data_IF_236228571848
#
_entry.id   IF_236228571848
#
_cell.length_a   1.000
_cell.length_b   1.000
_cell.length_c   1.000
_cell.angle_alpha   90.00
_cell.angle_beta   90.00
_cell.angle_gamma   90.00
#
_symmetry.space_group_name_H-M   'P 1'
#
loop_
_entity.id
_entity.type
_entity.pdbx_description
1 polymer ?
#
# COMPACT_ATOMS: atom_id res chain seq x y z
N UNK A 1 -13.19 -10.38 10.25
CA UNK A 1 -13.19 -10.78 9.22
C UNK A 1 -11.06 -10.67 8.79
N UNK A 2 -10.27 -11.56 8.12
CA UNK A 2 -8.77 -11.29 8.47
C UNK A 2 -9.13 -11.93 7.20
N UNK A 3 -8.76 -10.93 5.41
CA UNK A 3 -8.84 -11.50 4.42
C UNK A 3 -7.26 -11.58 3.86
N UNK A 4 -6.99 -12.97 3.77
CA UNK A 4 -5.73 -13.07 3.83
C UNK A 4 -5.65 -13.52 1.50
N UNK A 5 -5.19 -13.12 0.58
CA UNK A 5 -4.83 -13.07 -0.61
C UNK A 5 -3.61 -14.03 -0.55
N UNK A 6 -3.37 -15.33 -0.32
CA UNK A 6 -2.07 -16.20 -1.00
C UNK A 6 -2.10 -16.38 -1.55
N UNK A 7 -0.61 -15.30 -2.60
CA UNK A 7 -0.14 -15.80 -3.61
C UNK A 7 1.55 -15.91 -3.60
N UNK A 8 1.12 -17.84 -4.93
CA UNK A 8 2.07 -18.31 -4.90
C UNK A 8 3.42 -17.65 -5.47
N UNK A 9 4.65 -18.13 -5.81
CA UNK A 9 5.73 -17.28 -6.27
C UNK A 9 5.75 -16.75 -7.61
N UNK A 10 5.08 -17.12 -8.48
CA UNK A 10 4.72 -16.82 -10.02
C UNK A 10 3.86 -15.36 -9.84
N UNK A 11 3.25 -15.07 -8.72
CA UNK A 11 1.99 -13.77 -8.61
C UNK A 11 2.71 -12.59 -8.16
N UNK A 12 4.37 -12.84 -7.66
CA UNK A 12 4.78 -11.75 -6.81
C UNK A 12 4.79 -9.91 -7.49
N UNK A 13 4.04 -10.17 -9.07
CA UNK A 13 3.94 -9.05 -9.51
C UNK A 13 2.14 -9.09 -9.15
N UNK A 14 1.51 -9.87 -9.48
CA UNK A 14 0.02 -9.75 -8.75
C UNK A 14 -0.11 -8.99 -7.60
N UNK A 15 0.39 -9.28 -6.99
CA UNK A 15 -0.01 -9.17 -5.63
C UNK A 15 0.14 -7.67 -5.05
N UNK A 16 0.99 -6.68 -5.95
CA UNK A 16 1.11 -5.16 -6.06
C UNK A 16 -0.21 -4.46 -7.14
N UNK A 17 -1.30 -5.58 -7.36
CA UNK A 17 -2.41 -5.02 -7.97
C UNK A 17 -3.64 -5.05 -6.97
N UNK A 18 -3.48 -5.05 -5.90
CA UNK A 18 -4.50 -5.63 -4.85
C UNK A 18 -3.95 -4.29 -3.66
N UNK A 19 -4.62 -3.31 -3.46
CA UNK A 19 -4.86 -3.19 -2.03
C UNK A 19 -5.85 -3.08 -1.33
N UNK A 20 -5.41 -3.88 -0.26
CA UNK A 20 -6.17 -4.05 0.63
C UNK A 20 -6.62 -2.94 1.86
N UNK A 21 -7.74 -2.55 2.19
CA UNK A 21 -8.33 -1.59 2.95
C UNK A 21 -9.05 -1.99 3.77
N UNK A 22 -9.25 -1.20 5.15
CA UNK A 22 -10.44 -1.29 5.90
C UNK A 22 -10.99 0.10 6.25
N UNK A 23 -12.58 0.25 6.32
CA UNK A 23 -13.09 1.60 6.35
C UNK A 23 -14.42 1.28 6.99
N UNK A 24 -14.82 2.05 8.15
CA UNK A 24 -16.20 1.61 8.79
C UNK A 24 -16.80 0.30 9.09
N UNK A 25 -15.46 -1.01 9.66
CA UNK A 25 -16.01 -1.92 9.42
C UNK A 25 -16.46 -3.09 8.67
N UNK A 26 -16.02 -2.46 7.06
CA UNK A 26 -16.28 -2.88 5.65
C UNK A 26 -14.55 -3.49 5.30
N UNK A 27 -14.06 -4.06 4.85
CA UNK A 27 -13.15 -4.87 3.78
C UNK A 27 -13.28 -4.18 2.31
N UNK A 28 -12.35 -3.11 1.90
CA UNK A 28 -12.12 -2.93 1.01
C UNK A 28 -11.21 -3.30 -0.08
N UNK A 29 -11.18 -3.72 -1.27
CA UNK A 29 -10.26 -4.32 -2.44
C UNK A 29 -10.09 -3.42 -3.61
N UNK A 30 -9.28 -2.93 -3.41
CA UNK A 30 -8.68 -2.43 -4.68
C UNK A 30 -7.75 -3.03 -6.02
N UNK A 31 -8.25 -2.68 -7.05
CA UNK A 31 -8.28 -3.90 -7.85
C UNK A 31 -7.52 -3.09 -8.88
N UNK A 32 -6.27 -3.56 -9.55
CA UNK A 32 -5.59 -2.74 -10.75
C UNK A 32 -5.45 -4.27 -11.96
N UNK A 33 -5.99 -3.78 -13.18
CA UNK A 33 -5.69 -4.77 -13.93
C UNK A 33 -4.46 -4.79 -15.23
N UNK A 34 -3.87 -5.45 -15.22
CA UNK A 34 -2.27 -5.05 -15.97
C UNK A 34 -3.00 -4.94 -17.51
N UNK A 35 -4.21 -6.14 -18.01
CA UNK A 35 -4.32 -5.64 -19.64
C UNK A 35 -6.48 -6.10 -19.38
N UNK A 36 -6.62 -5.52 -20.52
CA UNK A 36 -8.41 -5.90 -20.24
C UNK A 36 -8.40 -7.76 -20.71
N UNK A 37 -9.59 -7.84 -20.15
CA UNK A 37 -10.18 -9.62 -20.38
C UNK A 37 -10.77 -9.94 -18.87
N UNK A 38 -11.22 -10.80 -19.33
CA UNK A 38 -11.83 -11.35 -17.51
C UNK A 38 -10.52 -11.83 -16.59
N UNK A 39 -11.22 -11.61 -15.07
CA UNK A 39 -9.89 -11.91 -14.11
C UNK A 39 -10.73 -12.88 -13.43
N UNK A 40 -10.20 -13.90 -12.49
CA UNK A 40 -10.94 -14.51 -11.20
C UNK A 40 -10.51 -13.74 -10.24
N UNK A 41 -11.35 -13.66 -9.17
CA UNK A 41 -10.85 -12.90 -7.50
C UNK A 41 -11.47 -13.82 -6.56
N UNK A 42 -10.52 -14.84 -6.18
CA UNK A 42 -10.59 -15.56 -5.35
C UNK A 42 -10.69 -15.05 -3.55
N UNK A 43 -11.52 -15.03 -2.71
CA UNK A 43 -11.24 -14.53 -1.36
C UNK A 43 -11.35 -15.44 -0.26
N UNK A 44 -10.10 -15.78 0.83
CA UNK A 44 -10.06 -16.75 1.27
C UNK A 44 -9.76 -15.90 2.70
N UNK A 45 -10.80 -16.52 4.27
CA UNK A 45 -10.78 -15.65 5.32
C UNK A 45 -11.18 -16.38 6.16
N UNK A 46 -10.71 -16.45 7.26
CA UNK A 46 -11.07 -16.85 8.79
C UNK A 46 -11.73 -15.66 9.80
N UNK A 47 -12.73 -16.04 10.77
CA UNK A 47 -13.07 -15.57 11.62
C UNK A 47 -11.85 -15.18 12.78
N UNK A 48 -12.49 -13.89 13.20
CA UNK A 48 -11.38 -12.94 13.81
C UNK A 48 -10.69 -13.89 14.99
N UNK A 49 -11.36 -14.66 15.50
CA UNK A 49 -10.96 -15.72 16.78
C UNK A 49 -10.53 -17.43 16.35
N UNK A 50 -10.50 -17.44 15.09
CA UNK A 50 -10.20 -18.69 14.00
C UNK A 50 -8.47 -18.77 14.03
N UNK A 51 -8.04 -20.08 14.47
CA UNK A 51 -6.66 -20.09 14.10
C UNK A 51 -6.30 -21.14 13.36
N UNK A 52 -7.22 -21.64 12.48
CA UNK A 52 -7.10 -22.36 11.49
C UNK A 52 -5.98 -22.22 10.91
N UNK A 53 -4.82 -23.54 10.21
CA UNK A 53 -3.61 -22.93 9.27
C UNK A 53 -4.36 -22.98 7.96
N UNK A 54 -5.87 -23.20 7.63
CA UNK A 54 -6.04 -23.37 6.30
C UNK A 54 -7.48 -21.92 6.30
N UNK A 55 -7.28 -21.37 5.29
CA UNK A 55 -8.04 -20.31 4.85
C UNK A 55 -9.11 -20.64 3.72
N UNK A 56 -10.29 -21.07 4.36
CA UNK A 56 -11.59 -21.36 3.06
C UNK A 56 -11.47 -20.38 2.66
N UNK A 57 -12.04 -20.29 1.40
CA UNK A 57 -12.67 -19.94 -0.11
C UNK A 57 -13.91 -19.21 0.06
N UNK A 58 -14.28 -18.31 0.36
CA UNK A 58 -15.51 -18.10 0.86
C UNK A 58 -16.26 -17.12 -0.62
N UNK A 59 -15.40 -16.59 -1.14
CA UNK A 59 -16.09 -15.73 -2.15
C UNK A 59 -15.22 -16.45 -3.80
N UNK A 60 -16.17 -15.98 -4.55
CA UNK A 60 -15.36 -16.13 -5.88
C UNK A 60 -15.96 -15.12 -7.17
N UNK A 61 -15.42 -13.81 -7.76
CA UNK A 61 -15.92 -12.99 -8.26
C UNK A 61 -15.18 -12.90 -9.66
N UNK A 62 -16.03 -13.41 -10.94
CA UNK A 62 -15.86 -13.03 -12.47
C UNK A 62 -15.68 -11.49 -12.53
N UNK A 63 -14.53 -11.04 -12.76
CA UNK A 63 -14.48 -9.75 -13.19
C UNK A 63 -13.93 -9.15 -14.88
N UNK A 64 -14.92 -8.57 -15.11
CA UNK A 64 -14.49 -8.25 -16.35
C UNK A 64 -14.05 -6.82 -16.57
N UNK A 65 -12.93 -6.77 -16.82
CA UNK A 65 -11.94 -5.56 -16.97
C UNK A 65 -12.18 -5.48 -18.31
N UNK A 66 -13.21 -4.42 -18.85
CA UNK A 66 -12.95 -3.81 -19.79
C UNK A 66 -12.11 -2.39 -20.23
N UNK A 67 -11.44 -2.07 -18.78
CA UNK A 67 -10.64 -0.48 -19.17
C UNK A 67 -9.85 -1.23 -17.63
N UNK A 68 -8.24 -0.55 -18.37
CA UNK A 68 -7.19 -0.66 -17.25
C UNK A 68 -6.56 0.27 -17.02
N UNK A 69 -5.64 0.47 -16.20
CA UNK A 69 -5.46 1.60 -15.47
C UNK A 69 -3.79 1.62 -15.60
N UNK A 70 -3.28 1.80 -16.74
CA UNK A 70 -1.69 2.29 -17.09
C UNK A 70 -1.54 3.70 -17.12
N UNK A 71 -1.45 4.68 -15.92
CA UNK A 71 -0.75 5.86 -16.17
C UNK A 71 0.61 5.81 -16.73
N UNK A 72 0.81 6.29 -17.51
CA UNK A 72 2.07 6.58 -18.31
C UNK A 72 2.44 5.24 -18.93
N UNK A 73 1.54 4.86 -19.60
CA UNK A 73 1.74 3.66 -20.49
C UNK A 73 2.07 2.46 -19.58
N UNK A 74 2.43 2.23 -18.48
CA UNK A 74 2.42 0.94 -17.30
C UNK A 74 1.72 0.41 -16.57
N UNK A 75 1.72 -0.84 -16.11
CA UNK A 75 1.03 -0.98 -15.29
C UNK A 75 0.89 -0.57 -13.67
N UNK A 76 0.46 0.56 -13.16
CA UNK A 76 0.81 1.65 -11.80
C UNK A 76 0.32 0.12 -10.81
N UNK A 77 1.42 -0.55 -10.33
CA UNK A 77 1.20 -0.94 -8.72
C UNK A 77 0.74 0.06 -7.23
N UNK A 78 0.27 -0.84 -6.30
CA UNK A 78 -0.15 -0.16 -5.27
C UNK A 78 0.96 -0.60 -4.60
N UNK A 79 1.28 0.58 -3.09
CA UNK A 79 2.55 0.10 -2.09
C UNK A 79 2.28 -1.27 -1.69
N UNK A 80 3.58 -1.79 -1.52
CA UNK A 80 3.75 -3.56 -1.12
C UNK A 80 2.87 -3.27 0.05
N UNK A 81 2.13 -4.15 0.51
CA UNK A 81 1.59 -4.47 1.99
C UNK A 81 2.90 -5.42 2.78
N UNK A 82 2.72 -4.85 4.17
CA UNK A 82 3.39 -5.98 5.23
C UNK A 82 2.42 -6.37 6.31
N UNK A 83 2.83 -7.39 6.87
CA UNK A 83 1.47 -8.30 7.86
C UNK A 83 0.80 -7.13 8.76
N UNK A 84 1.46 -6.01 9.73
CA UNK A 84 1.05 -4.77 10.08
C UNK A 84 -0.01 -3.61 9.54
N UNK A 85 -0.19 -3.83 8.06
CA UNK A 85 -1.17 -3.12 6.98
C UNK A 85 -2.38 -4.33 7.42
N UNK A 86 -3.00 -4.37 8.19
CA UNK A 86 -4.27 -4.59 8.74
C UNK A 86 -5.57 -3.84 9.10
N UNK A 87 -6.80 -4.63 10.19
CA UNK A 87 -7.97 -4.14 10.32
C UNK A 87 -7.71 -2.62 10.36
N UNK A 88 -8.68 -1.97 9.93
CA UNK A 88 -8.66 -0.60 10.42
C UNK A 88 -7.79 0.38 9.12
N UNK A 89 -6.61 -0.04 9.34
CA UNK A 89 -5.49 0.62 7.63
C UNK A 89 -6.79 0.86 7.08
N UNK A 90 -6.42 2.68 6.66
CA UNK A 90 -6.96 2.84 4.83
C UNK A 90 -5.74 3.67 4.89
N UNK A 91 -5.71 3.88 3.06
CA UNK A 91 -4.56 4.67 2.47
C UNK A 91 -4.89 6.04 1.64
N UNK A 92 -5.20 7.17 1.90
CA UNK A 92 -5.98 8.06 0.78
C UNK A 92 -5.10 8.25 -0.01
N UNK A 93 -3.66 8.85 0.34
CA UNK A 93 -2.95 9.35 -0.58
C UNK A 93 -1.02 9.05 0.13
N UNK A 94 0.10 8.75 -0.96
CA UNK A 94 -0.38 8.26 -2.47
C UNK A 94 -0.61 6.79 -2.28
N UNK A 95 -1.22 6.90 -3.45
CA UNK A 95 -2.24 5.36 -4.01
C UNK A 95 -1.24 4.32 -4.70
N UNK A 96 -0.47 5.05 -5.52
CA UNK A 96 0.46 4.39 -6.15
C UNK A 96 1.57 3.81 -6.11
N UNK A 97 1.83 2.97 -6.43
CA UNK A 97 2.79 1.99 -6.11
C UNK A 97 4.33 2.54 -6.29
N UNK A 98 4.63 3.32 -7.38
CA UNK A 98 5.97 4.21 -8.36
C UNK A 98 6.01 5.33 -8.18
N UNK A 99 6.63 6.37 -7.46
CA UNK A 99 6.50 7.65 -7.01
C UNK A 99 7.03 8.32 -7.87
N UNK A 100 6.72 9.87 -8.09
CA UNK A 100 7.43 10.75 -8.67
C UNK A 100 7.61 10.57 -10.37
N UNK A 101 6.57 9.45 -10.61
CA UNK A 101 6.55 9.60 -12.66
C UNK A 101 5.53 11.03 -12.99
N UNK A 102 6.38 10.90 -14.46
CA UNK A 102 5.67 12.00 -15.51
C UNK A 102 4.74 10.60 -16.29
N UNK A 103 3.78 11.44 -17.40
CA UNK A 103 2.94 10.86 -18.26
C UNK A 103 3.59 9.95 -19.40
N UNK A 104 4.85 9.98 -18.81
CA UNK A 104 5.83 9.13 -19.93
C UNK A 104 6.49 7.96 -19.08
N UNK A 105 5.66 7.78 -18.07
CA UNK A 105 6.48 6.88 -16.83
C UNK A 105 7.73 7.27 -16.59
N UNK A 106 8.29 8.40 -16.59
CA UNK A 106 10.28 8.76 -16.09
C UNK A 106 9.89 9.68 -14.99
N UNK A 107 11.27 9.36 -14.07
CA UNK A 107 11.52 10.59 -13.33
C UNK A 107 10.74 12.06 -13.90
N UNK A 108 9.85 12.55 -13.18
CA UNK A 108 9.34 13.88 -13.48
C UNK A 108 10.21 14.52 -13.21
N UNK A 109 9.76 15.91 -14.57
CA UNK A 109 11.22 17.18 -14.46
C UNK A 109 10.28 18.46 -14.75
N UNK A 110 10.29 19.10 -13.64
CA UNK A 110 11.10 18.90 -12.57
C UNK A 110 10.30 17.51 -11.45
N UNK A 111 11.08 16.82 -10.61
CA UNK A 111 10.44 16.26 -9.88
C UNK A 111 9.52 17.06 -8.36
N UNK A 112 8.79 16.63 -8.02
CA UNK A 112 7.79 16.91 -7.24
C UNK A 112 8.74 17.24 -5.67
N UNK A 113 8.83 18.33 -4.81
CA UNK A 113 9.80 18.78 -4.14
C UNK A 113 9.05 17.82 -2.64
N UNK A 114 7.93 17.56 -2.60
CA UNK A 114 7.19 17.10 -1.47
C UNK A 114 6.35 16.21 -2.01
N UNK A 115 6.19 14.97 -1.18
CA UNK A 115 4.74 14.53 -1.37
C UNK A 115 3.95 14.52 -0.21
N UNK A 116 2.55 14.30 -0.68
CA UNK A 116 1.65 14.45 0.82
C UNK A 116 1.51 12.75 0.40
N UNK A 117 1.61 12.71 2.51
CA UNK A 117 0.85 11.16 2.92
C UNK A 117 -0.09 11.49 3.72
N UNK A 118 -1.07 10.41 3.38
CA UNK A 118 -2.81 10.55 3.92
C UNK A 118 -3.27 9.06 4.54
N UNK A 119 -2.94 8.58 5.58
CA UNK A 119 -2.97 7.36 6.55
C UNK A 119 -3.61 7.20 7.55
N UNK A 120 -4.59 6.34 7.53
CA UNK A 120 -5.54 5.60 8.60
C UNK A 120 -4.79 4.49 9.60
N UNK A 121 -4.05 4.63 10.48
CA UNK A 121 -3.65 3.91 11.16
C UNK A 121 -3.91 3.35 12.27
N UNK A 122 -4.90 2.73 12.92
CA UNK A 122 -5.28 2.13 14.11
C UNK A 122 -4.41 1.76 15.63
N UNK A 123 -4.78 2.25 16.64
CA UNK A 123 -3.79 2.39 17.71
C UNK A 123 -1.87 2.56 17.72
N UNK A 124 -1.48 3.08 16.41
CA UNK A 124 -0.20 3.43 16.48
C UNK A 124 -0.10 4.43 17.93
N UNK A 125 1.12 4.78 18.08
CA UNK A 125 1.25 6.22 18.83
C UNK A 125 2.11 6.35 17.95
N UNK A 126 3.01 6.31 16.85
CA UNK A 126 3.71 7.35 15.81
C UNK A 126 3.33 6.50 14.70
N UNK A 127 3.37 7.51 13.36
CA UNK A 127 3.55 6.93 11.97
C UNK A 127 4.70 7.83 11.30
N UNK A 128 5.71 7.23 10.54
CA UNK A 128 6.66 8.02 10.34
C UNK A 128 7.45 6.86 8.71
N UNK A 129 7.42 8.36 7.60
CA UNK A 129 7.54 7.88 6.19
C UNK A 129 9.56 8.23 6.23
N UNK A 130 10.18 6.61 6.02
CA UNK A 130 11.42 6.57 5.91
C UNK A 130 11.88 6.62 4.63
N UNK A 131 12.48 7.36 4.27
CA UNK A 131 13.73 7.11 3.03
C UNK A 131 15.00 7.35 3.09
N UNK A 132 15.97 6.20 2.93
CA UNK A 132 17.54 6.18 3.07
C UNK A 132 17.25 6.18 4.39
N UNK A 133 18.23 6.75 5.33
CA UNK A 133 18.31 7.04 6.68
C UNK A 133 17.31 8.12 7.21
N UNK A 134 16.90 9.04 6.67
CA UNK A 134 15.95 10.04 6.74
C UNK A 134 14.28 9.55 7.36
N UNK A 135 14.13 9.77 8.33
CA UNK A 135 12.32 9.67 9.28
C UNK A 135 11.54 10.87 9.07
N UNK A 136 10.73 10.92 8.62
CA UNK A 136 9.47 12.01 8.82
C UNK A 136 8.43 11.59 9.58
N UNK A 137 8.29 11.95 10.81
CA UNK A 137 6.90 11.89 11.35
C UNK A 137 5.93 12.51 10.57
N UNK A 138 4.83 11.43 10.99
CA UNK A 138 3.33 12.40 10.50
C UNK A 138 2.31 12.94 11.51
N UNK A 139 1.88 13.86 11.36
CA UNK A 139 1.21 14.70 12.29
C UNK A 139 -0.26 13.47 12.54
N UNK A 140 -0.52 13.44 13.77
CA UNK A 140 -1.72 12.68 14.03
C UNK A 140 -3.04 13.73 14.57
N UNK A 141 -3.83 13.06 14.25
CA UNK A 141 -5.57 13.25 14.17
C UNK A 141 -6.70 12.56 14.83
N UNK A 142 -6.26 11.67 15.92
CA UNK A 142 -6.67 10.26 16.34
C UNK A 142 -6.03 9.51 15.52
N UNK A 143 -6.64 8.53 14.73
CA UNK A 143 -6.03 7.51 14.25
C UNK A 143 -5.33 7.82 12.52
N UNK A 144 -5.95 9.19 12.36
CA UNK A 144 -5.45 9.74 11.17
C UNK A 144 -4.11 10.70 11.12
N UNK A 145 -3.25 10.07 10.58
CA UNK A 145 -1.58 10.22 10.68
C UNK A 145 -1.21 11.43 8.60
N UNK A 146 -1.43 12.65 8.54
CA UNK A 146 -1.09 13.29 7.65
C UNK A 146 0.65 14.09 7.53
N UNK A 147 1.05 14.10 6.78
CA UNK A 147 2.17 14.86 6.80
C UNK A 147 2.74 14.79 5.38
N UNK A 148 3.47 15.88 5.00
CA UNK A 148 4.25 16.38 3.73
C UNK A 148 6.10 15.91 3.83
N UNK A 149 6.21 14.88 2.76
CA UNK A 149 7.80 14.27 3.13
C UNK A 149 8.53 15.28 1.80
N UNK A 150 10.17 15.67 2.24
CA UNK A 150 10.56 16.52 1.49
C UNK A 150 10.95 15.53 0.77
N UNK A 151 11.29 15.33 -0.66
CA UNK A 151 12.06 14.55 -1.66
C UNK A 151 12.69 14.78 -2.70
N UNK A 152 13.03 16.48 -2.58
CA UNK A 152 14.14 16.60 -3.87
C UNK A 152 15.60 16.05 -4.07
N UNK A 153 15.77 16.06 -2.62
CA UNK A 153 17.61 15.19 -2.30
C UNK A 153 17.42 13.97 -2.41
N UNK A 154 16.41 13.00 -2.43
CA UNK A 154 16.26 11.70 -2.55
C UNK A 154 16.04 11.19 -4.14
N UNK A 155 15.12 11.57 -5.22
CA UNK A 155 14.93 11.75 -5.95
C UNK A 155 16.39 11.08 -7.20
N UNK A 156 16.33 10.16 -7.94
CA UNK A 156 17.52 9.58 -8.35
C UNK A 156 18.34 8.78 -8.24
N UNK A 157 18.40 8.76 -6.60
CA UNK A 157 19.06 8.37 -5.57
C UNK A 157 18.87 6.95 -4.70
N UNK A 158 17.46 6.76 -4.18
CA UNK A 158 16.88 6.51 -3.76
C UNK A 158 16.05 5.50 -3.94
N UNK A 159 15.79 4.24 -3.83
CA UNK A 159 14.68 3.43 -5.27
C UNK A 159 13.39 3.28 -4.14
N UNK A 160 13.56 3.70 -2.91
CA UNK A 160 12.41 3.09 -1.63
C UNK A 160 12.20 4.25 -0.84
N UNK A 161 10.72 3.73 -0.53
CA UNK A 161 9.93 5.06 0.36
C UNK A 161 9.38 3.69 1.68
N UNK A 162 9.50 3.60 3.02
CA UNK A 162 8.59 2.92 3.44
C UNK A 162 7.55 4.07 4.61
N UNK A 163 6.41 3.07 4.55
CA UNK A 163 5.52 3.88 5.94
C UNK A 163 5.70 2.88 7.05
N UNK A 164 5.94 2.97 8.25
CA UNK A 164 6.28 2.38 9.45
C UNK A 164 5.72 2.85 10.65
N UNK A 165 5.04 2.22 11.43
CA UNK A 165 4.30 2.30 12.56
C UNK A 165 5.07 1.92 13.30
N UNK A 166 4.64 2.72 15.16
CA UNK A 166 5.39 2.13 16.31
C UNK A 166 3.59 1.81 16.84
N UNK A 167 3.68 1.10 17.80
CA UNK A 167 2.55 1.17 18.44
C UNK A 167 2.01 0.93 20.15
N UNK A 168 3.58 0.54 20.51
CA UNK A 168 3.97 0.78 21.97
C UNK A 168 5.42 1.54 22.49
N UNK A 169 4.84 2.83 23.64
CA UNK A 169 6.24 3.69 23.74
C UNK A 169 7.22 2.86 24.00
N UNK A 170 7.42 1.49 24.50
CA UNK A 170 8.54 0.28 25.23
C UNK A 170 8.85 0.00 23.80
N UNK A 171 8.53 0.06 22.73
CA UNK A 171 8.65 -1.03 21.03
C UNK A 171 10.21 0.01 20.76
N UNK A 172 11.32 -0.66 20.51
CA UNK A 172 12.61 -0.05 19.97
C UNK A 172 11.92 0.52 18.61
N UNK A 173 11.36 -0.52 18.18
CA UNK A 173 11.12 -0.75 16.72
C UNK A 173 9.87 -0.10 16.52
N UNK A 174 9.83 0.45 14.92
CA UNK A 174 8.80 0.70 13.99
C UNK A 174 9.11 -0.65 12.88
N UNK A 175 7.17 -0.97 12.99
CA UNK A 175 6.55 -2.08 11.79
C UNK A 175 6.87 -1.45 10.99
N UNK A 176 7.03 -2.02 9.53
CA UNK A 176 6.90 -1.14 8.06
C UNK A 176 5.56 -1.88 8.17
N UNK A 177 4.25 -0.84 7.19
CA UNK A 177 3.42 -1.04 6.43
C UNK A 177 3.15 -1.33 5.26
N UNK A 178 3.86 -0.28 4.59
CA UNK A 178 3.78 -0.16 2.93
C UNK A 178 5.07 0.20 2.54
N UNK A 179 5.70 -0.35 1.60
CA UNK A 179 6.72 -0.30 0.57
C UNK A 179 6.01 0.48 -0.51
N UNK A 180 7.11 1.71 -1.15
CA UNK A 180 6.80 2.19 -2.41
C UNK A 180 8.35 2.47 -2.80
N UNK A 181 8.11 2.23 -4.43
CA UNK A 181 8.74 2.49 -5.47
C UNK A 181 9.10 4.08 -5.88
N UNK A 182 10.60 3.81 -5.86
CA UNK A 182 10.88 5.65 -6.58
C UNK A 182 11.53 5.79 -8.03
N UNK A 183 10.59 6.82 -8.67
CA UNK A 183 11.07 6.97 -9.45
C UNK A 183 12.67 7.21 -10.20
N UNK A 184 13.56 6.30 -11.06
CA UNK A 184 14.81 6.86 -10.84
C UNK A 184 15.16 7.69 -12.49
#
# INVERSE_FOLDING_TARGET
>A
MIGYLASSPVLSRISLQILQQTKKNQVFFLLRFPKPGFFRLELYTLPVNDRSDSLPKVYTYLIDASLYHRPCGQVMPFPKQFQHWRHGCYLKTPIDGILGLDDNGRLSSPPPSSLPFNVRVPNAIAVAVVVGDEWTKLDSEGDHWKGNVHMKKHWGKMRKLAVCAKYSTNDTEYSPLLEYELAM
#
